data_IF_918532843511
#
_entry.id   IF_918532843511
#
_cell.length_a   1.000
_cell.length_b   1.000
_cell.length_c   1.000
_cell.angle_alpha   90.00
_cell.angle_beta   90.00
_cell.angle_gamma   90.00
#
_symmetry.space_group_name_H-M   'P 1'
#
loop_
_entity.id
_entity.type
_entity.pdbx_description
1 polymer ?
#
# COMPACT_ATOMS: atom_id res chain seq x y z
N UNK A 1 -21.91 12.96 25.47
CA UNK A 1 -21.69 11.41 25.70
C UNK A 1 -21.46 10.75 24.62
N UNK A 2 -20.68 9.94 24.25
CA UNK A 2 -20.41 8.87 23.28
C UNK A 2 -20.71 7.25 24.20
N UNK A 3 -21.57 6.78 23.76
CA UNK A 3 -21.87 5.23 24.11
C UNK A 3 -20.65 5.12 23.36
N UNK A 4 -20.01 4.41 24.76
CA UNK A 4 -18.70 3.36 24.51
C UNK A 4 -19.42 2.19 24.25
N UNK A 5 -19.23 1.48 22.66
CA UNK A 5 -19.87 0.29 22.33
C UNK A 5 -19.29 -0.53 23.09
N UNK A 6 -18.99 -1.32 24.32
CA UNK A 6 -18.98 -2.51 24.63
C UNK A 6 -18.59 -3.14 23.35
N UNK A 7 -17.06 -3.37 23.21
CA UNK A 7 -16.72 -4.50 21.72
C UNK A 7 -16.91 -5.78 22.50
N UNK A 8 -16.89 -5.87 23.47
CA UNK A 8 -16.69 -7.58 24.63
C UNK A 8 -18.00 -8.37 24.43
N UNK A 9 -19.21 -7.17 23.89
CA UNK A 9 -20.43 -7.83 23.56
C UNK A 9 -21.09 -8.29 22.02
N UNK A 10 -20.13 -7.99 21.42
CA UNK A 10 -20.04 -7.67 19.57
C UNK A 10 -19.85 -9.24 19.09
N UNK A 11 -20.44 -10.33 18.64
CA UNK A 11 -20.17 -11.11 17.49
C UNK A 11 -18.81 -11.05 17.28
N UNK A 12 -18.05 -11.95 16.58
CA UNK A 12 -16.84 -11.70 16.13
C UNK A 12 -16.55 -11.36 14.36
N UNK A 13 -17.86 -12.29 14.15
CA UNK A 13 -18.33 -12.14 12.68
C UNK A 13 -18.78 -10.90 12.31
N UNK A 14 -19.59 -10.05 13.26
CA UNK A 14 -20.13 -9.12 13.12
C UNK A 14 -18.80 -7.71 12.84
N UNK A 15 -17.57 -7.64 14.15
CA UNK A 15 -17.04 -6.91 14.40
C UNK A 15 -15.53 -7.16 12.63
N UNK A 16 -15.34 -8.43 12.57
CA UNK A 16 -14.79 -8.56 11.24
C UNK A 16 -14.87 -9.26 9.76
N UNK A 17 -16.35 -9.45 9.55
CA UNK A 17 -17.08 -9.25 8.40
C UNK A 17 -17.85 -8.12 8.01
N UNK A 18 -19.21 -7.86 9.12
CA UNK A 18 -20.00 -6.97 8.84
C UNK A 18 -20.16 -5.63 8.52
N UNK A 19 -18.75 -5.20 9.64
CA UNK A 19 -18.95 -4.06 9.85
C UNK A 19 -17.47 -3.48 8.27
N UNK A 20 -16.69 -4.53 8.25
CA UNK A 20 -16.20 -4.27 6.96
C UNK A 20 -16.90 -4.12 5.58
N UNK A 21 -17.45 -5.28 5.66
CA UNK A 21 -18.61 -4.86 4.07
C UNK A 21 -19.61 -3.50 4.57
N UNK A 22 -19.97 -3.25 5.79
CA UNK A 22 -20.92 -2.14 5.46
C UNK A 22 -20.11 -0.78 5.21
N UNK A 23 -18.66 -0.36 5.87
CA UNK A 23 -18.15 0.36 5.44
C UNK A 23 -17.30 0.43 3.77
N UNK A 24 -17.10 -0.58 3.12
CA UNK A 24 -17.05 -0.79 2.09
C UNK A 24 -18.20 -0.62 1.22
N UNK A 25 -19.26 -0.73 1.08
CA UNK A 25 -20.49 -0.33 0.61
C UNK A 25 -20.74 0.79 0.92
N UNK A 26 -20.26 1.35 1.60
CA UNK A 26 -20.22 2.95 2.31
C UNK A 26 -19.62 3.38 1.16
N UNK A 27 -18.15 3.40 1.11
CA UNK A 27 -17.02 3.55 0.05
C UNK A 27 -17.30 3.84 -1.02
N UNK A 28 -17.66 2.46 -1.57
CA UNK A 28 -18.26 2.40 -2.31
C UNK A 28 -20.02 3.59 -3.25
N UNK A 29 -20.19 3.63 -2.39
CA UNK A 29 -21.24 4.34 -2.66
C UNK A 29 -21.68 5.95 -2.86
N UNK A 30 -20.45 6.15 -1.74
CA UNK A 30 -20.09 7.52 -1.68
C UNK A 30 -19.09 8.24 -3.34
N UNK A 31 -17.91 6.59 -3.40
CA UNK A 31 -17.90 7.16 -5.11
C UNK A 31 -18.31 7.36 -6.19
N UNK A 32 -19.41 6.29 -5.80
CA UNK A 32 -20.46 6.52 -7.20
C UNK A 32 -21.35 7.64 -7.01
N UNK A 33 -21.55 8.18 -6.02
CA UNK A 33 -22.31 9.40 -5.87
C UNK A 33 -21.27 10.86 -6.84
N UNK A 34 -20.05 10.70 -6.47
CA UNK A 34 -18.64 11.96 -6.59
C UNK A 34 -18.54 11.24 -8.29
N UNK A 35 -18.36 10.06 -8.81
CA UNK A 35 -18.69 9.68 -10.12
C UNK A 35 -20.01 10.37 -11.15
N UNK A 36 -21.13 10.31 -10.57
CA UNK A 36 -22.56 10.85 -10.78
C UNK A 36 -22.75 11.98 -10.87
N UNK A 37 -22.01 12.85 -10.06
CA UNK A 37 -21.78 14.17 -9.60
C UNK A 37 -20.91 15.20 -11.16
N UNK A 38 -19.27 14.47 -10.89
CA UNK A 38 -18.60 14.18 -12.18
C UNK A 38 -19.42 14.29 -13.71
N UNK A 39 -20.74 13.85 -13.95
CA UNK A 39 -21.47 13.51 -14.86
C UNK A 39 -20.99 12.51 -15.71
N UNK A 40 -20.63 11.43 -14.83
CA UNK A 40 -20.37 10.15 -15.50
C UNK A 40 -20.86 9.08 -15.25
N UNK A 41 -21.15 7.76 -15.55
CA UNK A 41 -21.88 6.43 -15.39
C UNK A 41 -21.01 6.08 -14.17
N UNK A 42 -21.71 5.27 -12.97
CA UNK A 42 -21.07 4.69 -11.94
C UNK A 42 -21.21 3.48 -12.35
N UNK A 43 -22.09 2.83 -13.35
CA UNK A 43 -22.14 1.66 -13.60
C UNK A 43 -21.04 1.35 -14.23
N UNK A 44 -21.13 2.31 -15.15
CA UNK A 44 -19.72 1.75 -16.17
C UNK A 44 -18.25 1.98 -15.65
N UNK A 45 -18.49 2.94 -14.76
CA UNK A 45 -17.00 3.00 -14.53
C UNK A 45 -16.88 2.03 -13.35
N UNK A 46 -17.59 0.89 -12.74
CA UNK A 46 -17.77 -0.22 -11.70
C UNK A 46 -17.06 -1.27 -12.86
N UNK A 47 -17.80 -1.58 -13.74
CA UNK A 47 -17.79 -2.52 -15.15
C UNK A 47 -16.11 -2.35 -15.66
N UNK A 48 -15.77 -1.00 -15.69
CA UNK A 48 -14.28 -0.90 -16.50
C UNK A 48 -13.02 -0.99 -15.23
N UNK A 49 -13.61 -1.09 -14.09
CA UNK A 49 -12.20 -1.27 -13.33
C UNK A 49 -12.60 -3.12 -13.50
N UNK A 50 -13.40 -3.37 -13.24
CA UNK A 50 -13.67 -5.19 -12.58
C UNK A 50 -12.87 -5.57 -14.00
N UNK A 51 -13.26 -5.07 -14.96
CA UNK A 51 -12.60 -5.38 -16.62
C UNK A 51 -11.66 -5.19 -16.57
N UNK A 52 -10.51 -4.21 -16.42
CA UNK A 52 -9.55 -3.53 -16.13
C UNK A 52 -8.44 -4.21 -15.77
N UNK A 53 -9.47 -5.02 -14.38
CA UNK A 53 -8.50 -5.68 -13.77
C UNK A 53 -8.63 -7.18 -13.90
N UNK A 54 -9.54 -7.63 -14.41
CA UNK A 54 -9.52 -9.05 -14.93
C UNK A 54 -9.97 -9.73 -15.83
N UNK A 55 -10.41 -8.78 -17.35
CA UNK A 55 -11.02 -9.01 -18.03
C UNK A 55 -10.28 -9.22 -19.17
N UNK A 56 -9.02 -9.36 -18.93
CA UNK A 56 -8.00 -9.57 -20.50
C UNK A 56 -6.37 -10.07 -19.51
N UNK A 57 -5.67 -10.52 -19.98
CA UNK A 57 -4.49 -10.99 -19.18
C UNK A 57 -3.77 -10.22 -19.01
N UNK A 58 -2.83 -8.82 -19.26
CA UNK A 58 -2.46 -7.71 -19.29
C UNK A 58 -3.20 -7.08 -18.06
N UNK A 59 -4.33 -6.88 -18.04
CA UNK A 59 -5.18 -6.25 -16.95
C UNK A 59 -5.16 -7.24 -15.84
N UNK A 60 -4.98 -8.66 -15.59
CA UNK A 60 -4.67 -9.54 -14.71
C UNK A 60 -3.54 -9.59 -14.13
N UNK A 61 -2.05 -9.22 -15.09
CA UNK A 61 -0.56 -9.08 -14.90
C UNK A 61 -0.46 -7.92 -13.94
N UNK A 62 -1.08 -6.92 -14.30
CA UNK A 62 -0.88 -5.29 -13.04
C UNK A 62 -1.55 -5.21 -12.20
N UNK A 63 -2.68 -6.18 -12.31
CA UNK A 63 -3.53 -6.25 -10.87
C UNK A 63 -2.41 -6.82 -10.09
N UNK A 64 -1.93 -8.61 -10.53
CA UNK A 64 -0.91 -9.05 -9.61
C UNK A 64 0.38 -8.36 -9.33
N UNK A 65 0.99 -7.48 -9.91
CA UNK A 65 1.99 -6.77 -10.15
C UNK A 65 1.89 -5.46 -8.78
N UNK A 66 0.45 -5.00 -8.68
CA UNK A 66 -0.12 -4.05 -7.55
C UNK A 66 -0.26 -4.71 -6.61
N UNK A 67 -0.47 -5.63 -6.54
CA UNK A 67 -0.67 -6.32 -5.41
C UNK A 67 0.35 -6.68 -4.32
N UNK A 68 1.46 -7.51 -5.27
CA UNK A 68 2.86 -7.27 -4.78
C UNK A 68 3.55 -6.48 -4.10
N UNK A 69 3.14 -4.99 -4.53
CA UNK A 69 3.76 -3.94 -4.26
C UNK A 69 2.82 -3.15 -2.64
N UNK A 70 1.66 -3.87 -2.71
CA UNK A 70 0.69 -3.67 -1.25
C UNK A 70 1.09 -4.13 -0.42
N UNK A 71 1.22 -5.67 -1.05
CA UNK A 71 1.77 -6.71 0.04
C UNK A 71 3.23 -6.20 1.41
N UNK A 72 4.01 -5.70 0.14
CA UNK A 72 5.31 -5.43 0.93
C UNK A 72 5.34 -4.28 1.84
N UNK A 73 4.37 -3.10 1.06
CA UNK A 73 4.37 -2.05 1.71
C UNK A 73 3.02 -2.27 3.51
N UNK A 74 2.03 -2.96 3.25
CA UNK A 74 1.35 -3.20 4.29
C UNK A 74 2.57 -4.35 5.30
N UNK A 75 2.96 -5.25 4.91
CA UNK A 75 3.78 -5.44 6.22
C UNK A 75 4.55 -4.56 6.39
N UNK A 76 5.74 -3.45 5.75
CA UNK A 76 6.58 -2.80 6.40
C UNK A 76 5.60 -2.10 7.30
N UNK A 77 4.45 -1.32 7.00
CA UNK A 77 3.15 -0.82 7.72
C UNK A 77 3.05 -1.75 9.60
N UNK A 78 3.13 -3.09 9.12
CA UNK A 78 2.63 -3.74 9.87
C UNK A 78 3.44 -4.24 10.94
N UNK A 79 4.66 -4.36 10.54
CA UNK A 79 6.23 -4.60 11.07
C UNK A 79 6.34 -3.38 12.24
N UNK A 80 6.11 -1.67 11.57
CA UNK A 80 6.20 -0.68 12.12
C UNK A 80 5.58 -0.35 13.26
N UNK A 81 4.03 -0.51 13.00
CA UNK A 81 3.31 -0.46 14.00
C UNK A 81 3.43 -1.79 15.64
N UNK A 82 4.08 -2.88 15.40
CA UNK A 82 4.13 -3.39 16.34
C UNK A 82 5.46 -3.11 17.34
N UNK A 83 6.13 -2.76 16.25
CA UNK A 83 7.46 -1.72 16.94
C UNK A 83 7.03 -0.63 17.63
N UNK A 84 5.40 0.01 17.78
CA UNK A 84 5.39 1.07 18.10
C UNK A 84 5.57 2.53 17.47
N UNK A 85 5.76 2.04 16.53
CA UNK A 85 6.30 3.17 15.60
C UNK A 85 5.33 3.17 14.11
N UNK A 86 4.69 4.36 14.16
CA UNK A 86 3.58 4.58 12.95
C UNK A 86 4.30 5.54 11.71
N UNK A 87 4.63 4.21 11.02
CA UNK A 87 5.56 4.56 9.71
C UNK A 87 4.17 4.75 8.35
N UNK A 88 3.65 6.11 8.18
CA UNK A 88 3.24 7.12 7.48
C UNK A 88 3.75 6.89 6.25
N UNK A 89 5.08 6.35 5.85
CA UNK A 89 5.86 7.25 4.76
C UNK A 89 6.34 5.78 3.57
N UNK A 90 5.61 4.65 4.41
CA UNK A 90 5.88 3.71 2.99
C UNK A 90 5.80 3.79 1.73
N UNK A 91 5.12 4.98 0.99
CA UNK A 91 5.16 5.21 -0.07
C UNK A 91 6.22 6.15 -0.60
N UNK A 92 7.04 7.06 0.24
CA UNK A 92 8.00 8.01 0.24
C UNK A 92 9.71 7.22 0.03
N UNK A 93 9.08 5.86 0.95
CA UNK A 93 10.28 4.45 1.01
C UNK A 93 10.44 3.52 -0.19
N UNK A 94 9.51 3.46 -0.81
CA UNK A 94 9.40 2.72 -2.54
C UNK A 94 9.91 3.63 -3.41
N UNK A 95 9.68 5.23 -3.32
CA UNK A 95 9.97 5.57 -4.14
C UNK A 95 12.05 5.96 -4.17
N UNK A 96 12.39 6.33 -2.86
CA UNK A 96 13.39 6.61 -2.92
C UNK A 96 14.33 4.73 -2.54
N UNK A 97 13.51 4.12 -2.49
CA UNK A 97 14.12 2.66 -3.13
C UNK A 97 14.25 2.61 -4.71
N UNK A 98 13.66 2.89 -5.49
CA UNK A 98 13.18 2.86 -6.84
C UNK A 98 14.67 3.65 -7.24
N UNK A 99 14.85 4.97 -6.65
CA UNK A 99 15.77 5.72 -6.81
C UNK A 99 17.65 4.89 -6.69
N UNK A 100 17.38 4.23 -5.57
CA UNK A 100 18.58 3.17 -5.14
C UNK A 100 18.73 2.24 -6.05
N UNK A 101 17.25 1.17 -6.52
CA UNK A 101 17.87 0.87 -7.67
C UNK A 101 18.25 1.07 -9.30
N UNK A 102 17.98 2.59 -9.66
CA UNK A 102 18.07 3.05 -10.56
C UNK A 102 19.17 3.81 -10.52
N UNK A 103 20.06 4.13 -9.19
CA UNK A 103 21.56 4.07 -9.40
C UNK A 103 22.04 3.32 -9.79
N UNK A 104 22.31 2.10 -9.44
CA UNK A 104 22.60 0.96 -9.47
C UNK A 104 22.60 0.98 -10.97
N UNK A 105 21.49 0.51 -11.59
CA UNK A 105 21.49 0.15 -12.98
C UNK A 105 22.54 1.12 -13.90
N UNK A 106 22.03 2.29 -13.49
CA UNK A 106 22.83 3.65 -14.73
C UNK A 106 24.35 3.42 -14.61
N UNK A 107 25.26 2.94 -12.89
CA UNK A 107 26.07 2.63 -12.55
C UNK A 107 27.09 1.84 -12.78
N UNK A 108 26.37 0.35 -12.89
CA UNK A 108 26.52 -0.90 -12.43
C UNK A 108 26.21 -1.97 -13.94
N UNK A 109 25.51 -0.86 -15.03
CA UNK A 109 24.85 -1.89 -16.22
C UNK A 109 26.16 -2.88 -17.10
N UNK A 110 27.25 -2.41 -16.65
CA UNK A 110 28.69 -3.00 -17.55
C UNK A 110 28.62 -4.69 -16.57
N UNK A 111 27.95 -4.79 -15.54
CA UNK A 111 28.25 -6.08 -14.98
C UNK A 111 27.24 -6.91 -15.08
N UNK A 112 27.81 -8.35 -15.35
CA UNK A 112 26.94 -9.48 -15.63
C UNK A 112 25.44 -9.36 -14.50
N UNK A 113 24.16 -9.51 -15.49
CA UNK A 113 22.56 -9.24 -15.16
C UNK A 113 22.66 -9.36 -13.64
N UNK A 114 22.88 -10.86 -13.28
CA UNK A 114 22.62 -11.30 -12.19
C UNK A 114 23.32 -10.78 -10.91
N UNK A 115 24.61 -10.03 -11.01
CA UNK A 115 25.41 -9.14 -10.30
C UNK A 115 24.37 -7.70 -9.82
N UNK A 116 23.83 -7.41 -11.43
CA UNK A 116 23.43 -5.97 -11.14
C UNK A 116 21.69 -6.27 -10.13
N UNK A 117 21.36 -7.28 -10.69
CA UNK A 117 20.08 -7.68 -9.76
C UNK A 117 20.26 -7.48 -8.30
N UNK A 118 21.32 -8.28 -7.75
CA UNK A 118 21.44 -7.97 -6.04
C UNK A 118 21.97 -6.94 -5.78
N UNK A 119 23.01 -6.24 -6.49
CA UNK A 119 23.27 -4.57 -6.50
C UNK A 119 22.31 -3.68 -6.34
N UNK A 120 20.76 -3.89 -7.03
CA UNK A 120 19.73 -3.35 -6.89
C UNK A 120 19.02 -3.17 -6.06
N UNK A 121 18.30 -4.58 -5.92
CA UNK A 121 17.76 -5.27 -3.98
C UNK A 121 18.43 -4.52 -2.97
N UNK A 122 20.19 -4.83 -3.26
CA UNK A 122 20.83 -3.93 -1.69
C UNK A 122 20.65 -2.26 -2.06
N UNK A 123 20.42 -1.65 -3.17
CA UNK A 123 20.32 -0.22 -3.33
C UNK A 123 18.85 0.58 -3.03
N UNK A 124 18.09 -0.88 -3.07
CA UNK A 124 16.63 -0.31 -2.91
C UNK A 124 16.45 -0.35 -1.47
N UNK A 125 17.15 -1.65 -0.76
CA UNK A 125 17.25 -1.85 0.79
C UNK A 125 17.70 -0.81 1.36
N UNK A 126 18.97 -0.06 1.09
CA UNK A 126 19.62 1.02 1.78
C UNK A 126 19.02 2.26 1.81
N UNK A 127 18.36 2.49 0.82
CA UNK A 127 18.16 3.95 0.37
C UNK A 127 16.35 4.01 0.67
N UNK A 128 15.80 3.25 0.79
CA UNK A 128 14.38 2.50 1.59
C UNK A 128 14.86 2.86 3.15
N UNK A 129 15.13 1.92 3.64
CA UNK A 129 15.79 2.20 5.11
C UNK A 129 16.69 3.57 5.86
N UNK A 130 17.80 4.41 4.65
CA UNK A 130 17.70 5.27 5.21
C UNK A 130 16.63 6.05 5.14
N UNK A 131 16.11 6.31 4.05
CA UNK A 131 14.21 7.08 4.15
C UNK A 131 13.70 6.67 5.65
N UNK A 132 13.53 5.88 5.64
CA UNK A 132 12.44 5.27 7.16
C UNK A 132 13.19 5.70 8.52
N UNK A 133 14.72 5.14 8.20
CA UNK A 133 15.51 5.85 9.39
C UNK A 133 14.90 7.48 9.87
N UNK A 134 14.83 8.16 9.08
CA UNK A 134 14.93 9.69 9.82
C UNK A 134 13.52 9.25 10.68
N UNK A 135 12.29 9.36 10.25
CA UNK A 135 10.84 9.61 10.73
C UNK A 135 11.21 8.04 12.66
N UNK A 136 11.12 7.11 11.84
CA UNK A 136 11.54 6.54 13.17
C UNK A 136 12.49 6.89 14.28
N UNK A 137 13.78 7.11 13.69
CA UNK A 137 14.09 7.88 15.07
C UNK A 137 13.84 9.29 15.70
N UNK A 138 13.63 10.03 14.88
CA UNK A 138 12.15 11.15 15.11
C UNK A 138 11.33 10.74 16.39
N UNK A 139 10.44 9.58 15.63
CA UNK A 139 9.48 8.95 16.69
C UNK A 139 9.86 8.55 18.29
N UNK A 140 11.27 7.50 18.13
CA UNK A 140 12.18 6.85 19.06
C UNK A 140 12.49 7.80 19.98
N UNK A 141 12.95 8.63 19.09
CA UNK A 141 13.67 9.51 20.45
C UNK A 141 12.54 10.75 20.94
N UNK A 142 11.72 11.33 20.53
CA UNK A 142 10.30 12.27 21.29
C UNK A 142 9.26 11.60 21.41
N UNK A 143 9.43 10.67 21.55
CA UNK A 143 7.95 9.88 21.65
C UNK A 143 6.81 9.79 20.50
N UNK A 144 5.77 9.22 20.49
CA UNK A 144 4.15 9.22 19.53
C UNK A 144 3.26 9.64 20.62
#
# INVERSE_FOLDING_TARGET
MSAVVDKSKVPWWVSNLIVPLVNLTLALLVSALFIFIAGENPYQAIKLIIYGSFGYIEGFAYTLYYTTNFIFTGLAFAVAFHCRLFNIGGEGQAYIGGLGVFLVAINFSFLPVPIVWLLAIAGAFVFGAAWAFIPAYLQAKRGS
#
